data_IF_192801178617
#
_entry.id   IF_192801178617
#
_cell.length_a   1.000
_cell.length_b   1.000
_cell.length_c   1.000
_cell.angle_alpha   90.00
_cell.angle_beta   90.00
_cell.angle_gamma   90.00
#
_symmetry.space_group_name_H-M   'P 1'
#
loop_
_entity.id
_entity.type
_entity.pdbx_description
1 polymer ?
#
# COMPACT_ATOMS: atom_id res chain seq x y z
N UNK A 1 0.39 -31.23 20.23
CA UNK A 1 1.52 -30.95 20.55
C UNK A 1 1.88 -29.61 19.33
N UNK A 2 2.75 -28.49 20.09
CA UNK A 2 2.86 -27.33 19.47
C UNK A 2 4.43 -27.08 19.32
N UNK A 3 4.58 -27.26 17.86
CA UNK A 3 5.55 -27.01 17.16
C UNK A 3 6.16 -25.81 16.94
N UNK A 4 6.64 -25.53 17.87
CA UNK A 4 7.19 -23.97 17.50
C UNK A 4 8.37 -23.96 16.14
N UNK A 5 8.27 -23.34 15.24
CA UNK A 5 9.27 -23.10 14.25
C UNK A 5 9.34 -21.71 14.05
N UNK A 6 10.24 -21.06 13.44
CA UNK A 6 10.98 -20.55 12.74
C UNK A 6 11.05 -20.70 11.42
N UNK A 7 9.69 -20.07 10.36
CA UNK A 7 9.31 -20.54 9.51
C UNK A 7 9.82 -19.00 8.29
N UNK A 8 10.41 -19.66 7.18
CA UNK A 8 10.63 -18.33 6.72
C UNK A 8 9.92 -18.23 5.32
N UNK A 9 9.14 -16.96 5.22
CA UNK A 9 8.86 -16.50 4.02
C UNK A 9 9.06 -15.68 3.35
N UNK A 10 9.63 -15.65 2.28
CA UNK A 10 10.35 -14.64 1.23
C UNK A 10 11.74 -14.64 2.04
N UNK A 11 12.33 -13.71 2.58
CA UNK A 11 13.18 -13.00 3.42
C UNK A 11 13.48 -12.75 4.76
N UNK A 12 11.65 -12.56 5.58
CA UNK A 12 11.66 -12.92 6.14
C UNK A 12 11.38 -13.83 7.69
N UNK A 13 12.15 -14.18 8.68
CA UNK A 13 11.95 -15.07 9.00
C UNK A 13 10.61 -15.13 10.66
N UNK A 14 9.45 -15.45 10.12
CA UNK A 14 7.97 -15.25 11.31
C UNK A 14 8.53 -17.10 12.51
N UNK A 15 7.94 -16.43 13.43
CA UNK A 15 7.90 -17.21 14.51
C UNK A 15 6.28 -17.95 13.86
N UNK A 16 6.56 -19.33 13.43
CA UNK A 16 5.65 -20.10 13.25
C UNK A 16 5.22 -21.06 14.33
N UNK A 17 3.79 -21.47 14.97
CA UNK A 17 3.28 -22.54 15.74
C UNK A 17 1.78 -23.03 14.55
N UNK A 18 2.72 -24.66 14.29
CA UNK A 18 2.20 -25.10 13.77
C UNK A 18 1.63 -26.56 14.63
N UNK A 19 0.43 -26.63 14.68
CA UNK A 19 -0.67 -27.41 15.71
C UNK A 19 -1.76 -27.85 14.91
N UNK A 20 -1.68 -29.27 15.45
CA UNK A 20 -3.16 -29.95 15.14
C UNK A 20 -4.02 -30.18 16.14
N UNK A 21 -5.40 -29.76 16.31
CA UNK A 21 -6.29 -29.08 17.61
C UNK A 21 -7.21 -30.63 16.94
N UNK A 22 -7.34 -31.30 17.63
CA UNK A 22 -8.51 -32.66 17.44
C UNK A 22 -9.47 -31.75 18.39
N UNK A 23 -10.69 -31.80 17.89
CA UNK A 23 -11.71 -31.83 18.67
C UNK A 23 -12.55 -32.74 19.15
N UNK A 24 -11.98 -33.85 19.87
CA UNK A 24 -12.89 -35.08 20.06
C UNK A 24 -14.69 -34.87 20.59
N UNK A 25 -15.47 -33.71 20.97
CA UNK A 25 -16.21 -33.38 21.47
C UNK A 25 -16.81 -31.92 20.74
N UNK A 26 -16.49 -32.27 20.07
CA UNK A 26 -16.97 -30.83 18.69
C UNK A 26 -18.54 -31.38 18.37
N UNK A 27 -19.26 -31.01 18.88
CA UNK A 27 -20.96 -30.71 17.80
C UNK A 27 -20.45 -30.20 16.33
N UNK A 28 -20.60 -30.74 15.76
CA UNK A 28 -20.97 -30.00 14.34
C UNK A 28 -21.16 -28.33 13.49
N UNK A 29 -21.81 -28.34 14.66
CA UNK A 29 -22.88 -26.90 14.30
C UNK A 29 -22.29 -26.00 15.68
N UNK A 30 -21.46 -26.26 16.08
CA UNK A 30 -20.57 -24.88 16.98
C UNK A 30 -20.12 -23.79 16.28
N UNK A 31 -20.26 -22.91 16.52
CA UNK A 31 -18.94 -21.89 15.73
C UNK A 31 -17.72 -21.84 16.46
N UNK A 32 -16.32 -22.50 15.89
CA UNK A 32 -14.91 -22.45 16.08
C UNK A 32 -15.37 -21.19 16.08
N UNK A 33 -13.82 -20.63 17.14
CA UNK A 33 -13.59 -19.37 16.76
C UNK A 33 -11.97 -19.38 17.65
N UNK A 34 -10.44 -19.00 17.06
CA UNK A 34 -9.52 -18.52 17.16
C UNK A 34 -9.12 -17.07 17.69
N UNK A 35 -8.78 -16.74 18.70
CA UNK A 35 -8.36 -15.96 19.91
C UNK A 35 -6.85 -16.00 19.19
N UNK A 36 -5.92 -14.61 18.84
CA UNK A 36 -4.73 -14.72 18.87
C UNK A 36 -4.42 -13.07 19.14
N UNK A 37 -3.78 -12.82 20.11
CA UNK A 37 -3.16 -11.69 21.21
C UNK A 37 -1.60 -11.46 21.81
N UNK A 38 -1.08 -11.89 20.87
CA UNK A 38 0.47 -12.30 21.25
C UNK A 38 1.02 -11.00 20.28
N UNK A 39 1.50 -10.28 21.08
CA UNK A 39 2.34 -9.24 20.92
C UNK A 39 1.38 -7.96 20.83
N UNK A 40 -0.20 -7.99 20.57
CA UNK A 40 -0.91 -6.58 20.35
C UNK A 40 -0.49 -5.76 21.42
N UNK A 41 -0.01 -5.81 22.64
CA UNK A 41 -0.06 -5.15 24.06
C UNK A 41 1.20 -4.42 23.88
N UNK A 42 2.02 -5.12 23.32
CA UNK A 42 3.06 -4.42 22.78
C UNK A 42 3.45 -3.22 21.74
N UNK A 43 2.43 -3.91 20.78
CA UNK A 43 2.89 -3.67 19.38
C UNK A 43 1.45 -3.48 18.89
N UNK A 44 1.61 -2.24 18.45
CA UNK A 44 -0.10 -1.53 17.56
C UNK A 44 0.16 -2.48 16.42
N UNK A 45 1.14 -2.44 15.53
CA UNK A 45 1.10 -2.62 13.91
C UNK A 45 1.66 -4.39 13.89
N UNK A 46 1.43 -4.77 14.82
CA UNK A 46 2.10 -6.50 14.78
C UNK A 46 0.92 -7.16 14.38
N UNK A 47 0.91 -8.17 13.27
CA UNK A 47 -0.46 -8.72 12.43
C UNK A 47 0.12 -10.34 12.59
N UNK A 48 -1.13 -11.15 13.04
CA UNK A 48 -0.93 -12.45 13.13
C UNK A 48 -1.00 -13.46 12.16
N UNK A 49 -1.04 -14.04 11.59
CA UNK A 49 -1.12 -14.83 10.24
C UNK A 49 -1.84 -16.05 10.48
N UNK A 50 -2.92 -16.19 10.30
CA UNK A 50 -3.93 -17.35 10.53
C UNK A 50 -3.75 -18.39 8.80
N UNK A 51 -3.14 -19.77 8.84
CA UNK A 51 -3.47 -20.85 7.93
C UNK A 51 -4.30 -21.80 8.55
N UNK A 52 -5.38 -22.51 8.18
CA UNK A 52 -6.40 -23.06 8.88
C UNK A 52 -7.21 -23.91 8.34
N UNK A 53 -6.91 -25.51 8.43
CA UNK A 53 -7.70 -26.88 7.46
C UNK A 53 -8.80 -27.39 8.18
N UNK A 54 -10.10 -27.07 7.73
CA UNK A 54 -10.87 -27.67 8.91
C UNK A 54 -11.68 -28.04 7.46
N UNK A 55 -12.58 -29.29 7.75
CA UNK A 55 -13.22 -30.09 6.96
C UNK A 55 -13.05 -29.86 5.38
N UNK A 56 -12.04 -29.91 5.28
CA UNK A 56 -11.16 -29.87 4.12
C UNK A 56 -11.03 -28.41 3.15
N UNK A 57 -12.13 -27.27 4.09
CA UNK A 57 -11.61 -26.28 3.37
C UNK A 57 -10.79 -25.31 4.16
N UNK A 58 -9.90 -24.59 2.97
CA UNK A 58 -8.69 -24.08 3.74
C UNK A 58 -8.99 -22.06 4.50
N UNK A 59 -8.90 -21.98 5.50
CA UNK A 59 -9.35 -20.78 5.76
C UNK A 59 -8.04 -19.92 5.98
N UNK A 60 -7.92 -18.76 5.51
CA UNK A 60 -6.84 -17.35 5.93
C UNK A 60 -7.02 -16.20 6.37
N UNK A 61 -6.42 -15.71 7.34
CA UNK A 61 -7.24 -14.57 8.29
C UNK A 61 -6.01 -13.69 8.70
N UNK A 62 -6.27 -12.72 8.60
CA UNK A 62 -5.22 -11.72 9.20
C UNK A 62 -5.85 -10.98 10.50
N UNK A 63 -4.70 -11.81 11.94
CA UNK A 63 -5.16 -11.55 13.28
C UNK A 63 -4.25 -9.82 13.42
N UNK A 64 -5.69 -9.04 14.04
CA UNK A 64 -4.60 -8.13 14.17
C UNK A 64 -5.28 -6.66 15.76
N UNK A 65 -5.10 -6.26 16.31
CA UNK A 65 -5.26 -5.29 18.29
C UNK A 65 -6.81 -5.34 17.65
N UNK A 66 -7.56 -4.92 16.12
CA UNK A 66 -8.59 -4.63 16.14
C UNK A 66 -9.39 -5.82 15.99
N UNK A 67 -8.99 -6.66 15.45
CA UNK A 67 -9.31 -8.33 14.85
C UNK A 67 -8.58 -9.44 15.56
N UNK A 68 -8.72 -9.40 16.91
CA UNK A 68 -8.24 -10.89 17.44
C UNK A 68 -8.92 -11.86 17.43
N UNK A 69 -10.10 -12.00 17.27
CA UNK A 69 -11.11 -12.97 16.83
C UNK A 69 -11.16 -13.69 15.65
N UNK A 70 -10.92 -14.87 14.81
CA UNK A 70 -11.03 -15.34 14.00
C UNK A 70 -12.52 -16.52 14.33
N UNK A 71 -13.66 -16.32 13.51
CA UNK A 71 -14.61 -17.48 13.63
C UNK A 71 -14.76 -18.27 11.88
N UNK A 72 -14.51 -19.70 12.26
CA UNK A 72 -14.40 -20.29 11.08
C UNK A 72 -15.93 -20.49 11.05
N UNK A 73 -16.34 -20.38 10.16
CA UNK A 73 -17.65 -20.05 9.44
C UNK A 73 -17.62 -20.94 7.99
N UNK A 74 -18.41 -21.62 7.50
CA UNK A 74 -18.57 -22.16 6.00
C UNK A 74 -19.17 -21.06 4.92
N UNK A 75 -19.47 -20.23 5.85
CA UNK A 75 -19.94 -19.74 4.99
C UNK A 75 -18.83 -17.68 5.12
N UNK A 76 -18.17 -17.75 5.64
CA UNK A 76 -17.26 -16.62 6.13
C UNK A 76 -15.69 -16.58 5.02
N UNK A 77 -15.75 -17.94 4.14
CA UNK A 77 -14.33 -18.18 3.00
C UNK A 77 -15.28 -17.22 1.48
N UNK A 78 -16.87 -16.99 1.55
CA UNK A 78 -16.95 -16.10 0.47
C UNK A 78 -15.40 -15.37 -0.16
N UNK A 79 -15.81 -14.86 -1.45
CA UNK A 79 -15.11 -14.14 -1.76
C UNK A 79 -15.25 -12.67 -1.60
N UNK A 80 -16.53 -12.76 -1.31
CA UNK A 80 -16.78 -10.85 -1.04
C UNK A 80 -16.37 -11.10 0.52
N UNK A 81 -15.84 -11.98 1.68
CA UNK A 81 -15.17 -11.84 3.19
C UNK A 81 -14.09 -11.30 3.09
N UNK A 82 -13.34 -12.45 1.96
CA UNK A 82 -11.94 -11.99 1.29
C UNK A 82 -11.74 -10.58 0.93
N UNK A 83 -12.51 -10.31 -0.10
CA UNK A 83 -12.33 -9.38 -0.61
C UNK A 83 -12.76 -8.09 0.51
N UNK A 84 -13.87 -7.95 1.05
CA UNK A 84 -14.00 -7.14 2.30
C UNK A 84 -12.58 -6.83 3.15
N UNK A 85 -12.21 -8.26 3.77
CA UNK A 85 -10.90 -8.12 4.96
C UNK A 85 -9.74 -7.54 3.84
N UNK A 86 -9.63 -8.08 3.08
CA UNK A 86 -7.78 -6.89 2.50
C UNK A 86 -8.21 -5.87 1.90
N UNK A 87 -9.46 -5.26 1.56
CA UNK A 87 -9.92 -3.81 1.01
C UNK A 87 -9.22 -2.75 2.40
N UNK A 88 -9.84 -3.51 3.71
CA UNK A 88 -9.43 -2.54 4.79
C UNK A 88 -8.12 -2.73 4.88
N UNK A 89 -7.22 -3.62 4.54
CA UNK A 89 -6.08 -3.95 4.34
C UNK A 89 -5.12 -2.87 3.75
N UNK A 90 -5.84 -2.56 2.69
CA UNK A 90 -5.44 -2.04 1.20
C UNK A 90 -5.69 -0.49 1.65
N UNK A 91 -6.65 0.03 2.35
CA UNK A 91 -6.35 1.34 3.21
C UNK A 91 -5.78 1.43 4.05
N UNK A 92 -5.35 0.61 5.22
CA UNK A 92 -4.48 1.03 6.41
C UNK A 92 -3.43 1.11 5.72
N UNK A 93 -2.55 0.10 4.77
CA UNK A 93 -1.37 0.11 4.16
C UNK A 93 -1.06 1.53 3.27
N UNK A 94 -1.98 2.11 3.31
CA UNK A 94 -1.66 3.44 2.18
C UNK A 94 -1.33 4.38 3.54
N UNK A 95 -2.11 4.36 4.67
CA UNK A 95 -2.51 5.09 5.98
C UNK A 95 -1.12 4.60 6.81
N UNK A 96 -1.06 3.68 7.17
CA UNK A 96 0.51 3.42 8.21
C UNK A 96 1.61 3.84 7.26
N UNK A 97 1.76 3.77 5.91
CA UNK A 97 3.14 4.05 5.19
C UNK A 97 3.64 5.18 5.00
N UNK A 98 4.15 5.77 5.72
CA UNK A 98 5.18 7.01 5.60
C UNK A 98 5.44 7.74 4.22
N UNK A 99 6.24 6.50 3.84
CA UNK A 99 6.90 6.88 2.36
C UNK A 99 5.69 6.83 1.50
N UNK A 100 4.64 6.04 1.52
CA UNK A 100 3.09 5.94 -0.05
C UNK A 100 2.45 7.64 0.71
N UNK A 101 2.49 7.97 1.63
CA UNK A 101 1.53 9.36 1.90
C UNK A 101 2.72 10.20 0.98
N UNK A 102 4.38 10.58 1.66
CA UNK A 102 4.87 11.14 1.33
C UNK A 102 5.21 11.61 -0.20
N UNK A 103 4.92 10.14 -1.14
CA UNK A 103 4.84 9.75 -2.40
C UNK A 103 3.83 10.08 -3.13
N UNK A 104 2.57 9.74 -2.46
CA UNK A 104 1.57 10.42 -2.76
C UNK A 104 1.14 12.24 -3.04
N UNK A 105 1.55 12.65 -1.82
CA UNK A 105 1.62 14.21 -1.41
C UNK A 105 2.83 14.58 -2.64
N UNK A 106 3.62 14.20 -3.28
CA UNK A 106 4.78 14.65 -3.99
C UNK A 106 3.53 14.67 -5.27
N UNK A 107 3.51 13.94 -5.83
CA UNK A 107 2.75 13.57 -6.94
C UNK A 107 1.38 14.60 -6.96
N UNK A 108 0.70 15.30 -5.78
CA UNK A 108 -0.25 15.71 -5.97
C UNK A 108 0.16 17.17 -5.69
N UNK A 109 1.43 17.52 -5.26
CA UNK A 109 1.79 19.33 -4.84
C UNK A 109 1.60 19.62 -6.30
N UNK A 110 1.66 19.46 -7.38
CA UNK A 110 2.01 20.37 -8.54
C UNK A 110 0.73 20.58 -9.58
N UNK A 111 -0.24 19.54 -8.59
CA UNK A 111 -1.30 19.16 -9.96
C UNK A 111 -2.49 20.08 -10.37
N UNK A 112 -2.33 21.42 -9.34
CA UNK A 112 -2.89 22.10 -9.52
C UNK A 112 -2.61 23.33 -10.78
N UNK A 113 -1.06 23.37 -11.05
CA UNK A 113 -0.76 24.75 -12.31
C UNK A 113 -0.84 23.52 -13.70
N UNK A 114 -0.77 24.73 -14.68
CA UNK A 114 -1.27 24.10 -15.76
C UNK A 114 -0.11 23.59 -16.78
N UNK A 115 -0.50 22.76 -16.92
CA UNK A 115 0.65 21.53 -18.42
C UNK A 115 1.12 22.55 -19.57
N UNK A 116 2.10 23.74 -18.83
CA UNK A 116 2.26 24.55 -20.34
C UNK A 116 3.80 24.20 -20.60
N UNK A 117 3.89 24.25 -21.67
CA UNK A 117 4.96 23.16 -22.53
C UNK A 117 6.37 23.93 -22.29
N UNK A 118 7.38 23.27 -22.37
CA UNK A 118 8.92 23.53 -22.21
C UNK A 118 8.85 24.81 -22.44
N UNK A 119 9.59 25.33 -21.35
CA UNK A 119 9.63 26.94 -21.54
C UNK A 119 10.23 27.24 -19.58
N UNK A 120 11.36 27.72 -19.95
CA UNK A 120 11.79 29.09 -18.44
C UNK A 120 10.68 30.21 -17.97
N UNK A 121 9.42 29.88 -17.98
CA UNK A 121 8.42 31.09 -17.41
C UNK A 121 7.58 30.44 -16.28
N UNK A 122 6.69 31.14 -15.76
CA UNK A 122 5.95 31.48 -14.35
C UNK A 122 5.10 30.09 -14.77
N UNK A 123 4.89 29.51 -13.68
CA UNK A 123 3.96 28.94 -12.73
C UNK A 123 2.60 29.36 -13.27
N UNK A 124 1.68 29.22 -14.21
CA UNK A 124 0.39 29.34 -14.21
C UNK A 124 -0.63 28.78 -13.73
N UNK A 125 -1.73 28.73 -12.86
CA UNK A 125 -2.43 28.19 -11.54
C UNK A 125 -3.62 27.80 -12.81
N UNK A 126 -3.82 26.78 -12.86
CA UNK A 126 -4.73 26.25 -13.54
C UNK A 126 -5.80 26.45 -13.85
N UNK A 127 -6.84 26.70 -14.86
CA UNK A 127 -8.24 27.63 -15.19
C UNK A 127 -9.41 26.79 -15.01
N UNK A 128 -8.76 25.22 -14.93
CA UNK A 128 -10.18 24.57 -15.36
C UNK A 128 -9.76 23.40 -14.36
N UNK A 129 -10.73 23.18 -13.43
CA UNK A 129 -11.03 22.51 -12.03
C UNK A 129 -11.48 21.00 -13.22
N UNK A 130 -11.83 20.63 -13.60
CA UNK A 130 -12.23 19.39 -14.55
C UNK A 130 -10.90 18.23 -15.35
N UNK A 131 -9.97 19.80 -15.75
CA UNK A 131 -8.49 19.15 -16.61
C UNK A 131 -7.52 18.84 -15.37
N UNK A 132 -7.69 19.86 -13.95
CA UNK A 132 -6.39 18.85 -12.58
C UNK A 132 -7.18 18.32 -11.77
N UNK A 133 -8.27 17.85 -11.88
CA UNK A 133 -9.01 16.03 -11.75
C UNK A 133 -8.96 15.38 -12.22
N UNK A 134 -8.59 15.32 -13.77
CA UNK A 134 -8.76 14.34 -14.28
C UNK A 134 -7.34 13.90 -14.52
N UNK A 135 -6.21 15.06 -13.97
CA UNK A 135 -4.66 14.36 -14.28
C UNK A 135 -4.31 14.26 -13.11
N UNK A 136 -5.19 14.28 -11.99
CA UNK A 136 -5.16 13.56 -10.66
C UNK A 136 -5.12 12.29 -10.04
N UNK A 137 -6.37 11.84 -10.64
CA UNK A 137 -7.19 10.71 -11.00
C UNK A 137 -6.35 10.29 -11.80
N UNK A 138 -5.73 10.53 -12.94
CA UNK A 138 -4.90 9.37 -13.91
C UNK A 138 -3.88 9.14 -13.52
N UNK A 139 -3.29 10.21 -12.22
CA UNK A 139 -1.72 9.69 -11.51
C UNK A 139 -1.86 8.78 -10.54
N UNK A 140 -3.14 8.98 -10.04
CA UNK A 140 -3.48 7.77 -8.72
C UNK A 140 -3.91 6.03 -9.33
N UNK A 141 -4.81 6.42 -10.39
CA UNK A 141 -5.39 4.89 -10.86
C UNK A 141 -3.94 4.57 -11.34
N UNK A 142 -2.75 5.25 -12.06
CA UNK A 142 -1.67 4.44 -13.01
C UNK A 142 -1.06 4.14 -11.74
N UNK A 143 -0.74 4.93 -10.78
CA UNK A 143 0.04 4.12 -10.06
C UNK A 143 -0.56 2.94 -9.42
N UNK A 144 -1.52 2.74 -8.71
CA UNK A 144 -1.84 1.30 -8.35
C UNK A 144 -2.50 0.17 -9.32
N UNK A 145 -2.65 0.50 -10.65
CA UNK A 145 -2.53 -0.54 -11.75
C UNK A 145 -1.20 -0.71 -11.89
N UNK A 146 -0.48 0.32 -11.92
CA UNK A 146 1.32 -0.64 -12.16
C UNK A 146 1.56 -1.26 -11.01
N UNK A 147 0.95 -0.69 -9.44
CA UNK A 147 1.31 -1.69 -8.14
C UNK A 147 0.59 -2.83 -8.14
N UNK A 148 -0.81 -3.07 -9.02
CA UNK A 148 -1.47 -4.33 -9.09
C UNK A 148 -0.69 -5.45 -9.81
N UNK A 149 -0.22 -4.92 -10.96
CA UNK A 149 0.71 -5.49 -12.03
C UNK A 149 1.78 -6.56 -11.03
N UNK A 150 2.39 -5.67 -10.70
CA UNK A 150 4.00 -5.88 -9.65
C UNK A 150 3.58 -6.73 -8.21
N UNK A 151 3.12 -6.62 -7.71
CA UNK A 151 2.06 -7.38 -6.81
C UNK A 151 1.52 -8.22 -7.27
N UNK A 152 0.25 -8.75 -8.26
CA UNK A 152 0.16 -9.77 -8.56
C UNK A 152 1.28 -10.83 -9.29
N UNK A 153 2.62 -10.18 -10.18
CA UNK A 153 3.63 -10.99 -10.50
C UNK A 153 4.27 -11.74 -9.52
N UNK A 154 4.16 -10.94 -8.10
CA UNK A 154 5.42 -11.33 -7.13
C UNK A 154 4.71 -12.29 -6.73
N UNK A 155 3.14 -12.39 -5.90
CA UNK A 155 2.44 -12.79 -5.06
C UNK A 155 2.35 -14.40 -6.24
N UNK A 156 2.29 -13.79 -7.27
CA UNK A 156 2.37 -15.30 -8.09
C UNK A 156 3.87 -16.09 -8.57
N UNK A 157 4.61 -15.46 -7.67
CA UNK A 157 6.03 -15.89 -7.53
C UNK A 157 6.63 -16.13 -9.03
N UNK A 158 6.00 -15.12 -9.77
CA UNK A 158 6.67 -14.89 -11.35
C UNK A 158 8.06 -14.48 -10.98
N UNK A 159 8.07 -13.01 -10.20
CA UNK A 159 9.33 -12.24 -9.82
C UNK A 159 9.36 -12.20 -8.90
N UNK A 160 10.03 -12.11 -8.13
CA UNK A 160 10.90 -12.26 -6.48
C UNK A 160 12.30 -11.50 -6.39
N UNK A 161 12.28 -9.89 -6.69
CA UNK A 161 13.34 -9.08 -6.58
C UNK A 161 13.27 -9.14 -4.80
N UNK A 162 14.96 -9.15 -4.15
CA UNK A 162 15.23 -8.98 -2.57
C UNK A 162 14.84 -7.15 -2.24
N UNK A 163 14.40 -7.73 -1.31
CA UNK A 163 13.55 -6.48 -0.44
C UNK A 163 14.90 -5.06 -0.56
N UNK A 164 16.33 -5.74 0.09
CA UNK A 164 17.30 -4.90 0.19
C UNK A 164 17.85 -3.76 -1.19
N UNK A 165 17.06 -4.21 -2.17
CA UNK A 165 17.11 -3.52 -3.55
C UNK A 165 16.07 -3.03 -3.78
N UNK A 166 14.89 -3.52 -3.70
CA UNK A 166 13.63 -2.64 -3.92
C UNK A 166 13.21 -1.18 -2.73
N UNK A 167 13.75 -1.39 -1.52
CA UNK A 167 13.30 -0.55 0.02
C UNK A 167 14.07 1.05 -0.81
N UNK A 168 15.47 0.78 -0.92
CA UNK A 168 15.76 2.06 -1.51
C UNK A 168 15.66 2.36 -2.56
N UNK A 169 15.21 1.74 -3.59
CA UNK A 169 15.01 1.85 -5.04
C UNK A 169 13.66 2.93 -5.00
N UNK A 170 12.77 2.31 -3.86
CA UNK A 170 11.63 3.27 -3.85
C UNK A 170 11.60 4.56 -2.26
N UNK A 171 12.16 4.62 -1.67
CA UNK A 171 12.79 5.78 -0.87
C UNK A 171 13.37 7.00 -2.52
N UNK A 172 14.63 6.49 -3.35
CA UNK A 172 14.82 7.30 -4.39
C UNK A 172 14.15 7.51 -4.99
N UNK A 173 12.56 6.42 -5.25
CA UNK A 173 11.94 7.32 -6.47
C UNK A 173 10.84 8.52 -5.52
N UNK A 174 10.96 8.98 -4.36
CA UNK A 174 10.04 9.45 -3.43
C UNK A 174 10.87 10.87 -3.72
N UNK A 175 12.59 10.80 -4.00
CA UNK A 175 13.30 11.66 -3.80
C UNK A 175 12.81 12.60 -5.09
N UNK A 176 13.24 11.26 -6.51
CA UNK A 176 12.88 11.82 -7.66
C UNK A 176 11.58 12.33 -8.15
N UNK A 177 10.79 12.00 -7.31
CA UNK A 177 9.50 12.64 -7.53
C UNK A 177 9.51 14.45 -6.80
N UNK A 178 9.86 13.86 -5.53
CA UNK A 178 10.01 15.54 -5.02
C UNK A 178 10.91 16.82 -5.50
N UNK A 179 12.22 16.12 -5.66
CA UNK A 179 12.92 17.31 -7.01
C UNK A 179 11.91 17.27 -8.24
N UNK A 180 11.54 16.46 -8.66
CA UNK A 180 10.97 16.99 -9.80
C UNK A 180 10.04 17.61 -10.41
N UNK A 181 9.39 18.19 -8.85
CA UNK A 181 8.44 19.06 -8.82
C UNK A 181 8.47 20.32 -9.07
N UNK A 182 10.30 20.33 -8.72
CA UNK A 182 11.24 21.80 -8.84
C UNK A 182 11.46 22.17 -10.68
N UNK A 183 10.90 21.29 -10.92
CA UNK A 183 11.61 20.80 -12.62
C UNK A 183 9.91 21.28 -13.58
N UNK A 184 10.26 21.71 -14.80
CA UNK A 184 8.66 21.72 -15.56
C UNK A 184 8.86 20.29 -16.65
N UNK A 185 10.40 19.77 -16.41
CA UNK A 185 10.25 18.76 -17.73
C UNK A 185 9.26 17.05 -16.88
N UNK A 186 9.46 17.16 -15.53
CA UNK A 186 8.56 16.15 -15.09
C UNK A 186 6.83 15.85 -14.92
N UNK A 187 6.62 17.46 -15.17
CA UNK A 187 4.87 17.80 -15.17
C UNK A 187 4.34 16.76 -16.40
N UNK A 188 5.46 17.13 -17.76
CA UNK A 188 4.32 16.39 -18.42
C UNK A 188 4.09 14.67 -18.68
N UNK A 189 5.11 14.25 -17.80
CA UNK A 189 5.23 12.60 -17.82
C UNK A 189 4.72 12.00 -16.34
N UNK A 190 3.91 12.99 -15.49
CA UNK A 190 3.54 12.35 -14.14
C UNK A 190 2.87 11.20 -14.19
N UNK A 191 1.91 10.47 -14.96
CA UNK A 191 1.04 9.67 -15.07
C UNK A 191 1.85 8.92 -15.55
N UNK A 192 2.91 8.65 -16.32
CA UNK A 192 3.91 7.89 -16.78
C UNK A 192 4.95 7.82 -15.50
N UNK A 193 5.22 8.79 -15.18
CA UNK A 193 6.23 8.22 -13.87
C UNK A 193 5.88 7.80 -12.66
N UNK A 194 4.31 8.17 -12.51
CA UNK A 194 3.59 7.48 -11.39
C UNK A 194 3.28 5.88 -12.03
N UNK A 195 2.91 5.78 -12.99
CA UNK A 195 3.36 4.26 -13.48
C UNK A 195 4.36 3.37 -12.96
N UNK A 196 5.69 3.93 -13.51
CA UNK A 196 6.90 3.33 -13.55
C UNK A 196 6.98 3.46 -12.07
N UNK A 197 6.90 4.26 -10.94
CA UNK A 197 6.89 4.13 -9.63
C UNK A 197 6.32 3.34 -9.09
N UNK A 198 4.85 3.09 -9.59
CA UNK A 198 3.82 2.26 -9.03
C UNK A 198 4.51 0.93 -9.40
N UNK A 199 4.79 0.40 -10.09
CA UNK A 199 6.18 -0.83 -10.59
C UNK A 199 6.62 -1.46 -9.77
N UNK A 200 7.43 -0.62 -9.14
CA UNK A 200 8.94 -0.59 -8.36
C UNK A 200 8.17 -0.76 -6.81
N UNK A 201 6.98 0.24 -6.39
CA UNK A 201 6.69 0.45 -5.37
C UNK A 201 5.29 -1.23 -4.95
N UNK A 202 5.20 -2.16 -5.68
CA UNK A 202 4.46 -3.41 -5.73
C UNK A 202 5.31 -4.11 -5.28
N UNK A 203 6.54 -3.94 -5.43
CA UNK A 203 7.24 -5.07 -5.25
C UNK A 203 7.52 -5.03 -3.47
N UNK A 204 7.22 -3.87 -3.13
CA UNK A 204 8.08 -3.20 -1.57
C UNK A 204 6.70 -4.10 -0.65
N UNK A 205 5.82 -4.32 -1.06
CA UNK A 205 4.69 -4.88 -0.26
C UNK A 205 4.20 -6.43 -0.16
N UNK A 206 4.91 -6.98 -1.53
CA UNK A 206 4.71 -8.15 -1.89
C UNK A 206 5.08 -9.45 -1.30
N UNK A 207 6.43 -9.42 -0.73
CA UNK A 207 6.86 -10.26 0.65
C UNK A 207 5.34 -10.37 1.23
N UNK A 208 5.18 -9.31 1.83
CA UNK A 208 3.83 -9.14 3.01
C UNK A 208 2.91 -9.86 2.74
N UNK A 209 2.86 -10.00 1.45
CA UNK A 209 1.35 -10.41 1.08
C UNK A 209 1.59 -12.22 0.17
N UNK A 210 2.92 -12.58 -0.02
CA UNK A 210 3.18 -13.81 -0.26
C UNK A 210 3.39 -14.69 1.03
N UNK A 211 3.55 -13.98 2.06
CA UNK A 211 4.26 -14.89 3.05
C UNK A 211 2.34 -15.42 3.79
N UNK A 212 1.45 -14.50 3.61
CA UNK A 212 0.13 -14.96 3.97
C UNK A 212 -0.41 -15.95 3.42
N UNK A 213 0.89 -16.73 2.48
CA UNK A 213 0.43 -17.77 1.92
C UNK A 213 -1.11 -18.21 1.77
N UNK A 214 -1.97 -17.59 0.92
CA UNK A 214 -3.18 -17.62 0.28
C UNK A 214 -3.93 -18.73 -0.06
N UNK A 215 -5.02 -19.51 -0.23
CA UNK A 215 -5.43 -20.39 -0.72
C UNK A 215 -5.51 -20.17 -2.48
N UNK A 216 -4.81 -20.30 -3.23
CA UNK A 216 -5.08 -20.20 -4.68
C UNK A 216 -6.57 -19.51 -5.31
N UNK A 217 -7.68 -19.71 -4.61
CA UNK A 217 -9.08 -19.43 -4.81
C UNK A 217 -9.29 -18.26 -3.76
N UNK A 218 -8.63 -18.11 -3.01
CA UNK A 218 -8.84 -16.60 -2.27
C UNK A 218 -7.77 -15.66 -2.92
N UNK A 219 -6.57 -16.00 -3.47
CA UNK A 219 -6.18 -14.95 -4.45
C UNK A 219 -6.52 -13.77 -4.70
N UNK A 220 -7.67 -14.40 -6.00
CA UNK A 220 -7.75 -12.85 -6.52
C UNK A 220 -9.03 -12.74 -5.94
N UNK A 221 -9.33 -12.70 -4.87
CA UNK A 221 -10.55 -11.68 -4.05
C UNK A 221 -9.40 -10.89 -2.94
N UNK A 222 -8.73 -11.54 -2.70
CA UNK A 222 -7.66 -10.32 -1.80
C UNK A 222 -6.27 -9.67 -2.74
N UNK A 223 -5.90 -10.05 -3.79
CA UNK A 223 -4.98 -9.00 -4.35
C UNK A 223 -6.28 -8.28 -4.88
N UNK A 224 -7.63 -8.45 -5.28
CA UNK A 224 -8.94 -7.26 -6.15
C UNK A 224 -8.99 -6.42 -4.52
N UNK A 225 -9.17 -7.10 -3.59
CA UNK A 225 -9.89 -6.21 -2.47
C UNK A 225 -8.73 -5.28 -1.96
N UNK A 226 -7.30 -6.01 -1.55
CA UNK A 226 -6.52 -5.00 -1.43
C UNK A 226 -6.13 -3.61 -2.21
N UNK A 227 -5.91 -3.92 -3.79
CA UNK A 227 -5.51 -3.23 -4.53
C UNK A 227 -6.77 -1.71 -4.54
N UNK A 228 -8.14 -2.27 -4.25
CA UNK A 228 -9.24 -1.44 -4.26
C UNK A 228 -9.26 -0.62 -2.94
N UNK A 229 -8.60 -0.91 -1.83
CA UNK A 229 -8.73 -0.22 -0.44
C UNK A 229 -7.07 0.70 -1.24
N UNK A 230 -6.46 0.30 -1.63
CA UNK A 230 -5.31 0.92 -1.66
C UNK A 230 -5.78 2.53 -2.56
N UNK A 231 -6.41 2.04 -3.65
CA UNK A 231 -7.08 3.22 -4.62
C UNK A 231 -8.12 3.85 -3.55
N UNK A 232 -9.06 3.52 -3.06
CA UNK A 232 -9.83 4.10 -1.75
C UNK A 232 -8.76 4.85 -1.25
N UNK A 233 -7.95 4.42 -0.52
CA UNK A 233 -6.93 5.10 0.91
C UNK A 233 -6.39 6.25 0.03
N UNK A 234 -5.96 6.15 -1.49
CA UNK A 234 -5.10 7.01 -2.19
C UNK A 234 -6.34 8.64 -2.66
N UNK A 235 -7.49 8.07 -2.96
CA UNK A 235 -8.22 8.89 -2.91
C UNK A 235 -8.78 9.24 -2.28
N UNK A 236 -9.01 9.48 -0.69
CA UNK A 236 -9.55 9.80 0.02
C UNK A 236 -8.50 11.24 0.93
N UNK A 237 -7.23 10.48 0.45
CA UNK A 237 -6.39 11.48 1.00
C UNK A 237 -6.19 12.89 -0.37
N UNK A 238 -6.67 12.42 -1.25
CA UNK A 238 -6.84 13.55 -2.40
C UNK A 238 -8.35 14.40 -2.46
N UNK A 239 -8.88 13.58 -1.88
CA UNK A 239 -10.55 14.36 -1.53
C UNK A 239 -10.00 15.44 -0.37
N UNK A 240 -9.10 15.33 0.70
CA UNK A 240 -8.84 16.42 1.32
C UNK A 240 -7.61 17.32 1.18
N UNK A 241 -6.55 16.89 0.32
CA UNK A 241 -5.63 18.05 -0.27
C UNK A 241 -5.99 18.66 -1.40
N UNK A 242 -6.75 17.94 -2.69
CA UNK A 242 -7.06 18.49 -3.41
C UNK A 242 -7.96 20.20 -3.59
N UNK A 243 -9.16 19.94 -2.91
CA UNK A 243 -9.55 21.37 -2.74
C UNK A 243 -8.93 22.30 -1.97
N UNK A 244 -7.95 22.36 -1.22
CA UNK A 244 -7.14 23.31 -0.32
C UNK A 244 -6.40 23.49 -1.45
N UNK A 245 -5.41 22.43 -2.13
CA UNK A 245 -4.31 22.58 -2.92
C UNK A 245 -5.17 23.57 -4.14
N UNK A 246 -6.35 23.49 -4.46
CA UNK A 246 -6.69 24.07 -5.37
C UNK A 246 -7.14 26.10 -5.49
N UNK A 247 -7.85 25.60 -4.21
CA UNK A 247 -7.98 27.59 -3.27
C UNK A 247 -6.69 28.20 -3.35
N UNK A 248 -5.49 27.88 -2.79
CA UNK A 248 -4.45 28.31 -2.51
C UNK A 248 -3.40 28.19 -3.75
N UNK A 249 -3.90 27.66 -5.10
CA UNK A 249 -3.25 27.74 -6.36
C UNK A 249 -2.45 29.31 -6.77
N UNK A 250 -3.29 30.16 -6.36
CA UNK A 250 -2.80 31.33 -6.84
C UNK A 250 -1.97 32.35 -5.97
N UNK A 251 -2.18 31.70 -4.41
CA UNK A 251 -0.67 32.39 -3.30
C UNK A 251 0.70 32.36 -3.65
N UNK A 252 1.51 33.13 -3.13
CA UNK A 252 2.57 32.96 -3.21
C UNK A 252 3.50 31.60 -2.19
N UNK A 253 2.38 31.78 -1.19
CA UNK A 253 2.51 30.65 0.03
C UNK A 253 2.32 29.31 -0.37
N UNK A 254 1.41 29.07 -1.66
CA UNK A 254 1.34 27.92 -2.02
C UNK A 254 2.71 27.48 -3.06
N UNK A 255 3.22 28.76 -3.69
CA UNK A 255 3.86 28.31 -4.71
C UNK A 255 5.96 27.77 -3.99
N UNK A 256 5.56 28.60 -3.15
CA UNK A 256 7.18 28.76 -2.16
C UNK A 256 6.82 27.97 -0.81
N UNK A 257 6.05 28.06 -0.24
CA UNK A 257 6.16 27.43 1.13
C UNK A 257 5.77 25.89 0.81
N UNK A 258 4.13 25.35 -0.01
CA UNK A 258 3.44 24.18 0.05
C UNK A 258 4.39 23.71 -1.48
N UNK A 259 4.56 24.19 -2.27
CA UNK A 259 5.28 23.22 -3.47
C UNK A 259 7.05 23.36 -3.30
N UNK A 260 7.39 24.44 -3.15
CA UNK A 260 9.27 24.35 -3.28
C UNK A 260 9.24 23.63 -2.37
N UNK A 261 8.92 24.16 -0.74
CA UNK A 261 9.57 24.23 0.74
C UNK A 261 9.37 23.00 0.62
N UNK A 262 8.01 22.15 0.32
CA UNK A 262 7.43 20.77 0.84
C UNK A 262 7.98 20.15 0.20
N UNK A 263 8.69 20.97 -1.41
CA UNK A 263 9.04 19.38 -2.04
C UNK A 263 10.52 18.87 -1.29
N UNK A 264 11.30 20.20 -1.38
CA UNK A 264 12.40 20.02 -0.30
C UNK A 264 12.55 19.43 0.68
N UNK A 265 11.32 19.62 1.66
CA UNK A 265 11.38 18.59 2.97
C UNK A 265 11.09 17.02 2.67
N UNK A 266 10.31 16.95 1.63
CA UNK A 266 9.66 15.32 1.03
C UNK A 266 11.34 15.08 0.97
N UNK A 267 12.04 15.68 0.10
CA UNK A 267 13.36 15.08 -0.62
C UNK A 267 14.47 14.66 0.67
N UNK A 268 14.62 15.77 1.61
CA UNK A 268 15.54 15.59 2.95
C UNK A 268 15.19 13.97 3.55
N UNK A 269 13.81 13.88 3.74
CA UNK A 269 13.07 12.90 4.27
C UNK A 269 13.09 11.62 3.97
N UNK A 270 13.18 11.68 2.41
CA UNK A 270 13.48 10.42 1.81
C UNK A 270 14.84 10.07 1.81
N UNK A 271 15.27 10.77 1.72
CA UNK A 271 17.26 10.87 1.81
C UNK A 271 17.64 10.27 2.89
N UNK A 272 16.76 10.73 3.92
CA UNK A 272 17.39 9.84 5.22
C UNK A 272 17.10 8.30 5.11
N UNK A 273 15.56 8.23 4.52
CA UNK A 273 15.00 6.78 4.42
C UNK A 273 15.91 6.31 3.84
N UNK A 274 16.39 6.82 2.75
CA UNK A 274 17.53 6.16 1.71
C UNK A 274 18.77 5.68 2.13
N UNK A 275 19.24 6.38 2.96
CA UNK A 275 20.69 5.90 3.91
C UNK A 275 20.57 5.08 4.69
N UNK A 276 19.27 4.97 5.83
CA UNK A 276 18.85 4.01 6.57
C UNK A 276 18.94 2.76 6.07
N UNK A 277 17.51 2.55 4.77
CA UNK A 277 17.96 1.65 4.20
C UNK A 277 19.12 0.68 2.85
N UNK A 278 20.21 1.40 3.26
CA UNK A 278 21.41 1.56 2.58
C UNK A 278 22.69 0.91 3.52
N UNK A 279 22.99 1.25 5.04
CA UNK A 279 23.34 1.17 5.67
C UNK A 279 22.60 -0.76 6.41
#
# INVERSE_FOLDING_TARGET
>A
DNNWATANYGEEVYLSVVSQINCPNATTDGPLSLRYSLLFDQDALHRGLLKAGLGGTSHSAILSPDRPDYRFDASASGFFSVLSGYFIEGVWHIWIGADHILFLISLLLPCVFLRESAGLGHWRASQQLRSSLISVLAVVTAFTVAHSITLALTVLEVISPPAGLVEPIIAASVIVAALGNLTKTLIHLRWQIAFLFGLIHGFGFASVLADLGLPSDQLASALLGFNLGVEFGQLAIVALFFPIAWRLRATAFYRWGVVFGGSILIAVIASYWLIERLS
#
